data_IF_304398222586
#
_entry.id   IF_304398222586
#
_cell.length_a   1.000
_cell.length_b   1.000
_cell.length_c   1.000
_cell.angle_alpha   90.00
_cell.angle_beta   90.00
_cell.angle_gamma   90.00
#
_symmetry.space_group_name_H-M   'P 1'
#
loop_
_entity.id
_entity.type
_entity.pdbx_description
1 polymer ?
#
# COMPACT_ATOMS: atom_id res chain seq x y z
N UNK A 1 6.82 30.01 3.06
CA UNK A 1 6.80 30.56 2.17
C UNK A 1 5.57 30.83 1.71
N UNK A 2 4.07 30.08 1.39
CA UNK A 2 3.19 30.71 0.53
C UNK A 2 2.65 32.17 1.77
N UNK A 3 2.16 31.98 3.00
CA UNK A 3 1.61 33.09 3.66
C UNK A 3 2.31 33.95 4.23
N UNK A 4 3.82 34.02 3.49
CA UNK A 4 4.60 34.98 3.91
C UNK A 4 4.90 35.80 3.01
N UNK A 5 4.58 35.43 1.16
CA UNK A 5 5.72 35.65 0.13
C UNK A 5 4.43 35.60 -0.83
N UNK A 6 3.44 35.19 -1.15
CA UNK A 6 2.03 35.00 -2.23
C UNK A 6 1.30 36.20 -2.14
N UNK A 7 1.29 36.20 -0.76
CA UNK A 7 -0.34 37.35 0.06
C UNK A 7 0.48 38.87 -0.70
N UNK A 8 1.53 39.13 -0.03
CA UNK A 8 2.02 40.42 -0.25
C UNK A 8 2.82 40.91 -1.63
N UNK A 9 2.27 39.82 -2.35
CA UNK A 9 2.69 40.38 -4.17
C UNK A 9 1.54 40.69 -4.85
N UNK A 10 -0.07 41.02 -4.29
CA UNK A 10 -1.18 41.05 -5.08
C UNK A 10 -0.78 43.20 -5.16
N UNK A 11 -0.52 42.97 -6.52
CA UNK A 11 -0.71 44.49 -6.16
C UNK A 11 -1.97 45.72 -6.22
N UNK A 12 -2.71 44.45 -5.77
CA UNK A 12 -4.14 45.76 -4.79
C UNK A 12 -4.85 44.45 -4.92
N UNK A 13 -4.84 44.69 -3.11
CA UNK A 13 -5.14 44.20 -1.79
C UNK A 13 -6.40 44.07 -2.08
N UNK A 14 -7.76 45.06 -2.53
CA UNK A 14 -9.04 44.66 -2.16
C UNK A 14 -10.08 44.84 -3.40
N UNK A 15 -8.84 44.30 -5.07
CA UNK A 15 -9.46 43.70 -5.84
C UNK A 15 -8.40 42.39 -6.38
N UNK A 16 -7.13 42.30 -6.64
CA UNK A 16 -6.60 40.80 -6.25
C UNK A 16 -7.10 39.68 -6.05
N UNK A 17 -7.14 38.99 -6.60
CA UNK A 17 -7.39 37.34 -6.51
C UNK A 17 -6.31 36.30 -6.43
N UNK A 18 -6.37 35.73 -5.55
CA UNK A 18 -5.74 34.41 -5.82
C UNK A 18 -6.07 32.86 -6.03
N UNK A 19 -5.85 32.02 -6.87
CA UNK A 19 -6.34 30.70 -7.36
C UNK A 19 -5.49 29.68 -7.29
N UNK A 20 -6.06 28.77 -6.50
CA UNK A 20 -5.34 27.49 -6.11
C UNK A 20 -5.62 26.29 -6.93
N UNK A 21 -4.91 25.77 -8.01
CA UNK A 21 -5.24 24.63 -8.61
C UNK A 21 -4.26 23.63 -8.39
N UNK A 22 -4.76 22.94 -8.31
CA UNK A 22 -3.96 21.38 -7.27
C UNK A 22 -4.71 20.36 -7.24
N UNK A 23 -4.20 19.42 -7.13
CA UNK A 23 -4.68 17.95 -6.98
C UNK A 23 -4.54 17.86 -5.59
N UNK A 24 -5.65 17.14 -5.01
CA UNK A 24 -4.83 16.69 -3.25
C UNK A 24 -4.50 15.62 -3.63
N UNK A 25 -3.27 16.05 -3.05
CA UNK A 25 -1.97 15.11 -2.53
C UNK A 25 -1.64 13.95 -0.85
N UNK A 26 -2.33 15.26 0.09
CA UNK A 26 -2.48 14.97 1.13
C UNK A 26 -3.14 15.61 1.95
N UNK A 27 -3.43 15.56 3.44
CA UNK A 27 -4.27 16.39 4.28
C UNK A 27 -3.39 17.88 4.37
N UNK A 28 -2.36 17.31 4.51
CA UNK A 28 -1.58 18.49 4.84
C UNK A 28 -0.41 19.53 3.86
N UNK A 29 -1.53 19.31 2.23
CA UNK A 29 -1.26 19.70 1.36
C UNK A 29 -1.59 21.42 1.41
N UNK A 30 -0.85 22.22 0.09
CA UNK A 30 -0.98 23.39 0.20
C UNK A 30 -2.74 23.87 0.48
N UNK A 31 -3.69 22.83 -0.38
CA UNK A 31 -4.92 23.20 -0.14
C UNK A 31 -5.60 23.20 1.28
N UNK A 32 -5.47 21.97 2.06
CA UNK A 32 -5.40 21.24 3.02
C UNK A 32 -5.02 22.98 4.75
N UNK A 33 -3.80 22.76 3.95
CA UNK A 33 -3.54 23.88 4.92
C UNK A 33 -4.15 25.44 4.58
N UNK A 34 -4.51 25.91 3.32
CA UNK A 34 -5.40 26.74 3.25
C UNK A 34 -7.11 26.84 3.89
N UNK A 35 -7.51 25.46 4.01
CA UNK A 35 -8.71 25.40 4.37
C UNK A 35 -8.78 25.49 6.20
N UNK A 36 -7.68 25.40 6.56
CA UNK A 36 -7.38 25.60 7.76
C UNK A 36 -7.45 26.62 8.66
N UNK A 37 -6.73 27.69 7.64
CA UNK A 37 -7.31 28.83 8.03
C UNK A 37 -7.71 30.15 8.32
N UNK A 38 -8.29 30.70 8.72
CA UNK A 38 -9.64 31.25 9.13
C UNK A 38 -9.51 32.46 8.25
N UNK A 39 -8.90 32.68 7.47
CA UNK A 39 -8.90 33.67 5.77
C UNK A 39 -9.74 32.75 5.19
N UNK A 40 -11.11 33.31 4.63
CA UNK A 40 -12.33 32.65 3.60
C UNK A 40 -11.59 32.38 2.48
N UNK A 41 -11.37 31.06 1.93
CA UNK A 41 -11.31 30.44 0.87
C UNK A 41 -12.35 30.01 0.34
N UNK A 42 -13.20 29.91 -1.19
CA UNK A 42 -13.58 29.28 -1.64
C UNK A 42 -13.32 27.60 -2.60
N UNK A 43 -13.98 26.85 -1.76
CA UNK A 43 -13.30 25.93 -2.17
C UNK A 43 -14.80 24.89 -3.56
N UNK A 44 -13.98 24.98 -4.42
CA UNK A 44 -14.27 23.84 -5.44
C UNK A 44 -13.41 22.19 -5.89
N UNK A 45 -14.31 21.22 -5.39
CA UNK A 45 -13.63 19.80 -5.75
C UNK A 45 -14.37 19.61 -6.85
N UNK A 46 -13.62 18.76 -7.32
CA UNK A 46 -14.43 18.35 -8.88
C UNK A 46 -13.78 16.72 -8.87
N UNK A 47 -14.27 15.66 -7.88
CA UNK A 47 -14.07 14.38 -8.07
C UNK A 47 -13.92 13.89 -9.17
N UNK A 48 -13.70 13.00 -9.35
CA UNK A 48 -13.39 11.65 -10.91
C UNK A 48 -14.82 11.10 -11.19
N UNK A 49 -15.38 10.84 -9.91
CA UNK A 49 -16.94 10.82 -9.70
C UNK A 49 -17.66 11.24 -8.60
N UNK A 50 -18.14 11.55 -9.20
CA UNK A 50 -19.54 12.33 -8.31
C UNK A 50 -19.96 11.55 -7.58
N UNK A 51 -20.10 12.01 -6.35
CA UNK A 51 -20.23 11.80 -4.72
C UNK A 51 -21.83 12.08 -4.71
N UNK A 52 -21.89 12.94 -4.77
CA UNK A 52 -23.77 14.03 -4.96
C UNK A 52 -24.18 14.46 -6.10
N UNK A 53 -25.85 15.16 -6.18
CA UNK A 53 -26.02 15.50 -6.84
C UNK A 53 -25.16 17.26 -7.43
N UNK A 54 -24.58 17.68 -8.42
CA UNK A 54 -24.16 18.75 -8.43
C UNK A 54 -24.70 19.41 -9.47
N UNK A 55 -25.11 21.02 -8.91
CA UNK A 55 -25.92 21.98 -9.66
C UNK A 55 -24.98 23.48 -9.82
N UNK A 56 -24.47 23.81 -10.41
CA UNK A 56 -23.96 25.14 -10.32
C UNK A 56 -24.32 26.09 -11.46
N UNK A 57 -24.60 27.41 -11.27
CA UNK A 57 -24.80 28.56 -12.24
C UNK A 57 -23.85 28.66 -12.71
N UNK A 58 -23.09 28.93 -14.32
CA UNK A 58 -22.17 29.20 -14.60
C UNK A 58 -22.23 30.89 -15.16
N UNK A 59 -21.07 31.80 -14.21
CA UNK A 59 -21.09 32.88 -14.83
C UNK A 59 -20.98 33.43 -16.34
N UNK A 60 -20.86 32.22 -17.17
CA UNK A 60 -20.75 32.63 -18.72
C UNK A 60 -22.19 32.40 -19.19
N UNK A 61 -23.28 32.65 -18.19
CA UNK A 61 -24.24 31.89 -18.79
C UNK A 61 -24.35 30.08 -18.53
N UNK A 62 -25.55 29.75 -18.37
CA UNK A 62 -26.00 28.50 -18.75
C UNK A 62 -25.96 27.75 -16.77
N UNK A 63 -26.39 26.55 -17.02
CA UNK A 63 -26.13 25.71 -15.44
C UNK A 63 -25.10 24.31 -16.28
N UNK A 64 -24.31 23.71 -15.02
CA UNK A 64 -23.50 22.21 -14.80
C UNK A 64 -24.62 22.13 -13.82
N UNK A 65 -24.58 21.10 -14.45
CA UNK A 65 -24.92 19.97 -13.92
C UNK A 65 -24.57 18.23 -13.76
N UNK A 66 -24.68 17.11 -12.74
CA UNK A 66 -23.83 16.76 -12.75
C UNK A 66 -24.73 15.62 -11.56
N UNK A 67 -24.86 14.20 -11.79
CA UNK A 67 -25.67 13.09 -10.73
C UNK A 67 -24.50 12.99 -10.17
N UNK A 68 -25.13 12.17 -9.41
CA UNK A 68 -24.32 11.10 -7.84
C UNK A 68 -23.91 9.96 -8.96
N UNK A 69 -23.04 10.05 -9.14
CA UNK A 69 -22.65 8.42 -10.04
C UNK A 69 -21.60 9.08 -11.60
N UNK A 70 -21.83 10.07 -11.74
CA UNK A 70 -21.35 10.65 -13.16
C UNK A 70 -19.72 10.34 -13.33
N UNK A 71 -19.23 10.59 -14.27
CA UNK A 71 -17.85 10.68 -14.54
C UNK A 71 -17.52 12.00 -14.77
N UNK A 72 -16.78 12.64 -14.12
CA UNK A 72 -16.25 14.28 -14.40
C UNK A 72 -16.17 14.85 -16.18
N UNK A 73 -15.21 14.03 -16.60
CA UNK A 73 -15.28 13.81 -18.11
C UNK A 73 -14.90 12.85 -18.40
N UNK A 74 -16.40 12.29 -19.31
CA UNK A 74 -16.90 11.16 -19.84
C UNK A 74 -15.89 10.52 -20.71
N UNK A 75 -15.64 11.68 -21.33
CA UNK A 75 -14.94 11.43 -22.73
C UNK A 75 -13.67 11.52 -22.94
N UNK A 76 -12.53 11.56 -21.76
CA UNK A 76 -11.64 11.93 -21.26
C UNK A 76 -11.40 10.48 -20.78
N UNK A 77 -12.09 10.19 -19.63
CA UNK A 77 -12.03 9.27 -18.64
C UNK A 77 -13.40 8.43 -18.67
N UNK A 78 -14.22 7.21 -19.28
CA UNK A 78 -15.37 7.14 -18.53
C UNK A 78 -15.48 6.11 -17.38
N UNK A 79 -16.55 6.03 -16.95
CA UNK A 79 -16.82 5.42 -15.48
C UNK A 79 -16.28 3.69 -15.80
N UNK A 80 -16.37 3.27 -16.60
CA UNK A 80 -15.48 1.58 -16.78
C UNK A 80 -14.48 2.04 -17.05
N UNK A 81 -13.48 2.70 -17.26
CA UNK A 81 -12.19 3.41 -17.32
C UNK A 81 -11.55 3.70 -15.83
N UNK A 82 -12.72 4.77 -15.04
CA UNK A 82 -12.67 4.88 -13.57
C UNK A 82 -12.84 3.69 -12.98
N UNK A 83 -13.96 2.54 -12.47
CA UNK A 83 -14.22 1.14 -12.46
C UNK A 83 -12.48 0.32 -12.29
N UNK A 84 -11.85 0.41 -13.71
CA UNK A 84 -10.43 -0.28 -14.04
C UNK A 84 -10.04 -0.33 -12.94
N UNK A 85 -9.65 1.25 -13.01
CA UNK A 85 -8.39 2.00 -12.16
C UNK A 85 -8.73 1.92 -11.01
N UNK A 86 -9.58 2.26 -10.20
CA UNK A 86 -9.93 1.81 -9.10
C UNK A 86 -10.17 0.66 -8.56
N UNK A 87 -10.21 -0.52 -9.33
CA UNK A 87 -10.01 -2.08 -9.28
C UNK A 87 -8.55 -2.21 -9.22
N UNK A 88 -7.26 -1.75 -9.91
CA UNK A 88 -6.16 -1.52 -10.14
C UNK A 88 -5.25 -0.69 -9.16
N UNK A 89 -5.62 0.43 -8.63
CA UNK A 89 -5.09 1.16 -7.36
C UNK A 89 -5.84 0.83 -6.36
N UNK A 90 -6.91 0.64 -6.03
CA UNK A 90 -7.33 0.25 -4.75
C UNK A 90 -8.06 1.48 -4.17
N UNK A 91 -9.08 1.01 -3.50
CA UNK A 91 -10.14 2.33 -2.96
C UNK A 91 -9.30 3.41 -2.02
N UNK A 92 -8.68 3.07 -1.41
CA UNK A 92 -7.68 3.87 -0.82
C UNK A 92 -7.13 5.34 -1.76
N UNK A 93 -6.06 4.35 -2.57
CA UNK A 93 -5.53 5.22 -3.55
C UNK A 93 -6.65 6.26 -4.31
N UNK A 94 -7.54 5.73 -4.61
CA UNK A 94 -8.32 5.98 -5.98
C UNK A 94 -9.10 7.29 -5.50
N UNK A 95 -9.44 7.08 -3.61
CA UNK A 95 -10.09 8.23 -3.34
C UNK A 95 -9.05 9.39 -3.27
N UNK A 96 -7.80 9.26 -2.60
CA UNK A 96 -6.89 10.75 -2.76
C UNK A 96 -6.50 11.00 -3.94
N UNK A 97 -6.58 9.52 -5.28
CA UNK A 97 -6.33 11.03 -6.21
C UNK A 97 -7.07 11.07 -7.26
N UNK A 98 -8.07 10.42 -7.23
CA UNK A 98 -9.11 10.44 -8.01
C UNK A 98 -10.41 11.07 -7.26
N UNK A 99 -10.83 11.38 -6.46
CA UNK A 99 -11.94 11.32 -5.82
C UNK A 99 -11.60 12.97 -4.88
N UNK A 100 -10.06 13.56 -4.69
CA UNK A 100 -9.67 14.64 -4.34
C UNK A 100 -9.92 14.56 -2.59
N UNK A 101 -10.00 13.50 -2.33
CA UNK A 101 -10.13 12.97 -0.52
C UNK A 101 -8.79 11.94 0.09
N UNK A 102 -8.44 13.05 0.39
CA UNK A 102 -6.46 12.16 0.83
C UNK A 102 -7.47 12.07 2.29
N UNK A 103 -6.94 10.89 2.84
CA UNK A 103 -7.15 10.22 4.09
C UNK A 103 -6.49 10.80 5.19
N UNK A 104 -7.22 11.58 6.23
CA UNK A 104 -6.19 11.74 7.35
C UNK A 104 -5.18 11.26 8.05
N UNK A 105 -4.22 11.87 8.25
CA UNK A 105 -2.69 11.10 9.25
C UNK A 105 -3.39 10.36 10.31
N UNK A 106 -3.67 9.13 10.11
CA UNK A 106 -3.64 8.28 11.29
C UNK A 106 -5.24 7.51 10.98
N UNK A 107 -5.80 7.78 10.14
CA UNK A 107 -6.95 6.63 9.17
C UNK A 107 -6.33 5.59 8.88
N UNK A 108 -6.57 4.38 9.64
CA UNK A 108 -6.04 3.12 9.35
C UNK A 108 -6.11 2.62 7.37
N UNK A 109 -4.70 2.80 7.26
CA UNK A 109 -4.91 1.97 5.18
C UNK A 109 -5.27 0.78 5.74
N UNK A 110 -5.30 -0.22 6.34
CA UNK A 110 -5.59 -1.72 5.86
C UNK A 110 -6.48 -1.98 6.77
N UNK A 111 -7.98 -2.72 6.60
CA UNK A 111 -9.00 -3.38 7.29
C UNK A 111 -8.57 -4.10 7.80
N UNK A 112 -9.10 -4.78 8.74
CA UNK A 112 -9.50 -5.95 9.16
C UNK A 112 -10.21 -6.94 8.54
N UNK A 113 -11.17 -6.80 8.18
CA UNK A 113 -12.18 -7.08 6.90
C UNK A 113 -11.77 -7.49 5.80
N UNK A 114 -10.62 -7.10 5.42
CA UNK A 114 -9.90 -7.33 4.25
C UNK A 114 -8.78 -8.70 3.72
N UNK A 115 -8.81 -9.24 4.95
CA UNK A 115 -8.17 -10.45 5.43
C UNK A 115 -8.98 -11.60 5.37
N UNK A 116 -9.15 -12.69 4.68
CA UNK A 116 -9.69 -13.80 4.92
C UNK A 116 -9.63 -14.92 5.56
N UNK A 117 -9.78 -15.65 5.91
CA UNK A 117 -9.23 -16.78 7.27
C UNK A 117 -9.62 -18.44 6.62
N UNK A 118 -8.13 -18.78 7.65
CA UNK A 118 -8.02 -20.16 7.03
C UNK A 118 -7.79 -20.96 7.85
N UNK A 119 -8.38 -22.64 7.95
CA UNK A 119 -8.14 -23.27 8.97
C UNK A 119 -6.99 -24.15 8.49
N UNK A 120 -5.89 -24.68 9.22
CA UNK A 120 -4.69 -25.40 9.36
C UNK A 120 -4.83 -27.16 8.79
N UNK A 121 -5.92 -27.49 8.85
CA UNK A 121 -6.58 -28.83 8.41
C UNK A 121 -6.82 -28.71 6.96
N UNK A 122 -7.07 -27.17 6.61
CA UNK A 122 -7.58 -26.86 4.85
C UNK A 122 -6.60 -25.95 4.21
N UNK A 123 -4.97 -26.60 4.51
CA UNK A 123 -4.17 -25.62 3.74
C UNK A 123 -4.28 -26.55 2.24
N UNK A 124 -4.13 -25.53 1.43
CA UNK A 124 -3.77 -26.13 -0.18
C UNK A 124 -2.30 -26.28 0.00
N UNK A 125 -1.55 -27.20 -1.19
CA UNK A 125 -0.23 -26.81 -2.07
C UNK A 125 -0.09 -25.70 -2.45
N UNK A 126 0.95 -25.34 -1.72
CA UNK A 126 1.90 -23.82 -2.15
C UNK A 126 2.71 -23.98 -3.95
N UNK A 127 2.45 -23.53 -4.55
CA UNK A 127 3.07 -23.14 -5.79
C UNK A 127 4.64 -22.48 -5.32
N UNK A 128 4.72 -22.04 -4.32
CA UNK A 128 5.72 -20.95 -3.74
C UNK A 128 5.76 -20.60 -2.25
N UNK A 129 7.07 -20.99 -1.24
CA UNK A 129 6.28 -20.83 0.01
C UNK A 129 7.86 -19.54 -0.13
N UNK A 130 7.64 -18.35 0.32
CA UNK A 130 8.60 -17.35 1.21
C UNK A 130 8.92 -17.45 2.05
N UNK A 131 9.75 -16.67 2.91
CA UNK A 131 9.97 -16.10 3.92
C UNK A 131 10.64 -14.44 3.84
N UNK A 132 9.62 -13.89 4.32
CA UNK A 132 9.95 -11.85 4.01
C UNK A 132 10.67 -11.85 5.53
N UNK A 133 11.65 -11.06 5.47
CA UNK A 133 12.24 -10.54 6.84
C UNK A 133 13.03 -9.60 6.64
N UNK A 134 12.78 -8.61 7.71
CA UNK A 134 12.45 -7.00 8.26
C UNK A 134 13.42 -7.35 8.99
N UNK A 135 14.70 -6.79 9.44
CA UNK A 135 15.91 -7.18 10.42
C UNK A 135 16.06 -6.32 11.00
N UNK A 136 16.14 -5.98 12.25
CA UNK A 136 16.88 -5.43 13.17
C UNK A 136 17.97 -5.92 14.22
N UNK A 137 19.08 -5.78 14.15
CA UNK A 137 20.42 -5.96 14.73
C UNK A 137 20.36 -5.71 16.32
N UNK A 138 19.88 -5.04 16.84
CA UNK A 138 20.07 -5.14 18.32
C UNK A 138 18.28 -5.54 19.62
N UNK A 139 19.06 -5.85 20.84
CA UNK A 139 18.29 -6.68 21.78
C UNK A 139 18.13 -5.73 22.77
N UNK A 140 18.12 -4.49 22.82
CA UNK A 140 17.50 -3.51 23.72
C UNK A 140 16.25 -3.00 23.77
N UNK A 141 14.85 -2.33 24.98
CA UNK A 141 14.10 -2.20 24.66
C UNK A 141 13.34 -1.50 23.89
N UNK A 142 14.55 -0.44 23.80
CA UNK A 142 13.92 0.61 22.38
C UNK A 142 14.13 0.21 21.01
N UNK A 143 14.75 -0.85 20.71
CA UNK A 143 15.28 -1.62 19.42
C UNK A 143 14.04 -2.33 18.55
N UNK A 144 14.20 -1.71 17.18
CA UNK A 144 13.03 -2.17 16.19
C UNK A 144 13.22 -4.14 16.14
N UNK A 145 12.49 -4.38 16.13
CA UNK A 145 11.87 -6.21 16.16
C UNK A 145 12.55 -6.59 15.03
N UNK A 146 12.86 -8.00 14.72
CA UNK A 146 13.34 -8.56 13.49
C UNK A 146 12.26 -9.51 13.04
N UNK A 147 11.43 -8.84 12.46
CA UNK A 147 9.92 -9.60 11.55
C UNK A 147 10.47 -10.45 10.56
N UNK A 148 10.08 -12.03 10.81
CA UNK A 148 9.80 -13.36 9.87
C UNK A 148 9.00 -13.37 9.57
N UNK A 149 8.18 -13.12 8.06
CA UNK A 149 6.62 -13.45 7.65
C UNK A 149 7.04 -14.15 6.64
N UNK A 150 6.16 -15.61 6.74
CA UNK A 150 5.86 -16.59 6.36
C UNK A 150 4.84 -16.58 5.31
N UNK A 151 4.82 -16.98 4.29
CA UNK A 151 4.03 -16.57 2.94
C UNK A 151 3.81 -17.86 2.06
N UNK A 152 2.51 -18.38 2.14
CA UNK A 152 2.41 -19.65 1.04
C UNK A 152 1.70 -19.01 -0.28
N UNK A 153 1.96 -19.12 -1.46
CA UNK A 153 1.28 -18.31 -2.67
C UNK A 153 1.00 -19.62 -3.55
N UNK A 154 0.35 -18.89 -4.50
CA UNK A 154 -0.57 -19.86 -4.98
C UNK A 154 -1.41 -19.05 -6.43
N UNK A 155 -0.90 -19.43 -7.40
CA UNK A 155 -1.28 -18.57 -8.41
C UNK A 155 -2.90 -19.75 -9.33
N UNK A 156 -4.02 -19.17 -9.44
CA UNK A 156 -5.03 -19.77 -9.74
C UNK A 156 -5.21 -19.20 -10.98
N UNK A 157 -5.07 -19.57 -12.46
CA UNK A 157 -5.66 -18.37 -13.51
C UNK A 157 -4.77 -17.24 -13.48
N UNK A 158 -5.80 -16.45 -13.38
CA UNK A 158 -5.49 -15.00 -13.11
C UNK A 158 -5.44 -14.50 -11.98
N UNK A 159 -6.00 -15.26 -10.99
CA UNK A 159 -6.02 -14.83 -9.12
C UNK A 159 -4.77 -15.51 -8.69
N UNK A 160 -4.20 -14.71 -7.76
CA UNK A 160 -3.46 -14.71 -7.11
C UNK A 160 -3.96 -14.60 -5.59
N UNK A 161 -3.47 -16.38 -4.35
CA UNK A 161 -3.57 -15.91 -3.32
C UNK A 161 -2.71 -16.25 -2.73
N UNK A 162 -2.27 -15.57 -1.24
CA UNK A 162 -1.59 -15.35 -0.31
C UNK A 162 -2.21 -15.86 0.86
N UNK A 163 -1.23 -16.77 1.53
CA UNK A 163 -1.46 -17.44 3.08
C UNK A 163 -0.60 -16.99 4.07
N UNK A 164 -0.36 -15.56 4.55
CA UNK A 164 0.11 -15.88 5.89
C UNK A 164 0.07 -16.73 6.94
N UNK A 165 1.13 -17.88 6.85
CA UNK A 165 1.29 -19.03 7.87
C UNK A 165 2.31 -18.65 9.24
N UNK A 166 2.79 -17.85 8.93
CA UNK A 166 3.79 -17.59 10.47
C UNK A 166 3.93 -16.06 10.44
N UNK A 167 4.20 -15.54 11.68
CA UNK A 167 4.97 -14.19 11.71
C UNK A 167 5.91 -15.35 12.93
N UNK A 168 7.47 -14.66 12.68
CA UNK A 168 7.96 -14.77 13.96
C UNK A 168 8.40 -13.49 14.26
N UNK A 169 8.08 -12.47 15.67
CA UNK A 169 8.56 -10.97 15.48
C UNK A 169 9.22 -11.46 17.14
N UNK A 170 10.75 -11.35 17.13
CA UNK A 170 11.52 -10.91 18.12
C UNK A 170 12.68 -10.23 18.02
N UNK A 171 13.53 -9.25 19.32
CA UNK A 171 14.47 -8.75 19.36
C UNK A 171 15.78 -9.68 19.36
N UNK A 172 16.83 -9.73 18.06
CA UNK A 172 17.63 -10.66 17.92
C UNK A 172 18.55 -10.15 17.71
N UNK A 173 20.23 -10.72 18.53
CA UNK A 173 21.11 -10.51 18.14
C UNK A 173 22.02 -10.80 16.98
N UNK A 174 22.93 -10.76 15.94
CA UNK A 174 22.82 -11.30 14.57
C UNK A 174 23.22 -12.58 14.85
N UNK A 175 23.60 -13.56 15.39
CA UNK A 175 23.95 -15.19 15.46
C UNK A 175 22.59 -15.47 15.79
N UNK A 176 21.82 -15.36 16.68
CA UNK A 176 20.75 -15.60 16.78
C UNK A 176 19.70 -15.20 15.49
N UNK A 177 19.66 -14.35 14.97
CA UNK A 177 18.82 -14.14 13.49
C UNK A 177 19.50 -14.83 12.86
N UNK A 178 20.35 -14.83 12.44
CA UNK A 178 21.72 -15.93 11.28
C UNK A 178 20.84 -17.35 11.99
N UNK A 179 20.89 -18.08 13.06
CA UNK A 179 20.46 -19.24 13.05
C UNK A 179 18.96 -19.31 13.04
N UNK A 180 18.08 -18.54 13.15
CA UNK A 180 16.32 -18.17 13.01
C UNK A 180 16.12 -18.70 11.29
N UNK A 181 17.00 -18.08 10.76
CA UNK A 181 16.85 -17.98 9.06
C UNK A 181 17.28 -19.27 8.45
N UNK A 182 18.20 -19.66 9.55
CA UNK A 182 18.92 -20.93 8.77
C UNK A 182 17.75 -21.79 9.36
N UNK A 183 17.40 -22.18 10.44
CA UNK A 183 16.32 -23.12 11.06
C UNK A 183 14.61 -23.22 10.19
N UNK A 184 14.73 -22.02 9.96
CA UNK A 184 13.22 -22.02 8.84
C UNK A 184 13.53 -22.92 7.08
N UNK A 185 15.06 -22.38 6.56
CA UNK A 185 15.42 -22.81 5.22
C UNK A 185 15.73 -24.56 5.12
N UNK A 186 15.93 -24.99 6.58
CA UNK A 186 16.02 -26.40 7.03
C UNK A 186 14.40 -27.01 7.26
N UNK A 187 13.91 -26.44 8.00
CA UNK A 187 12.30 -26.88 8.20
C UNK A 187 11.59 -27.31 6.76
N UNK A 188 12.06 -26.25 5.89
CA UNK A 188 11.37 -26.08 4.82
C UNK A 188 11.95 -26.94 3.40
N UNK A 189 12.70 -27.60 3.68
CA UNK A 189 13.49 -28.09 2.30
C UNK A 189 12.56 -29.40 1.48
N UNK A 190 11.87 -29.60 2.74
CA UNK A 190 10.76 -30.39 1.46
C UNK A 190 9.97 -29.78 0.59
N UNK A 191 9.69 -28.47 0.59
CA UNK A 191 9.25 -27.64 -0.45
C UNK A 191 10.71 -27.01 -1.59
N UNK A 192 10.19 -27.84 -2.70
CA UNK A 192 10.49 -27.58 -4.00
C UNK A 192 10.61 -26.14 -4.15
N UNK A 193 10.18 -25.03 -4.00
CA UNK A 193 10.47 -23.90 -4.16
C UNK A 193 9.71 -22.98 -3.31
N UNK A 194 11.12 -22.53 -2.51
CA UNK A 194 11.02 -21.78 -1.68
C UNK A 194 11.91 -20.48 -1.69
N UNK A 195 11.25 -19.52 -1.03
CA UNK A 195 12.57 -17.84 -1.63
C UNK A 195 12.77 -17.52 0.36
N UNK A 196 13.95 -17.24 0.06
CA UNK A 196 14.19 -16.19 1.64
C UNK A 196 14.68 -14.87 1.38
N UNK A 197 13.70 -14.06 1.55
CA UNK A 197 13.96 -12.38 0.54
C UNK A 197 14.02 -11.57 2.35
N UNK A 198 14.96 -10.86 1.96
CA UNK A 198 16.04 -10.03 3.33
C UNK A 198 16.05 -8.66 3.20
N UNK A 199 15.77 -7.64 3.35
CA UNK A 199 15.94 -6.59 3.01
C UNK A 199 17.44 -5.87 2.71
N UNK A 200 17.59 -5.30 2.02
CA UNK A 200 19.48 -5.37 1.64
C UNK A 200 19.66 -3.77 1.92
N UNK A 201 19.20 -3.21 3.01
CA UNK A 201 19.97 -2.12 4.08
C UNK A 201 20.19 -2.51 5.08
N UNK A 202 21.04 -1.85 5.91
CA UNK A 202 21.19 -1.76 7.75
C UNK A 202 22.13 -2.92 7.85
N UNK A 203 21.49 -3.98 8.64
CA UNK A 203 21.80 -4.92 9.16
C UNK A 203 21.46 -6.23 8.07
N UNK A 204 20.38 -6.20 7.21
CA UNK A 204 20.13 -7.22 6.68
C UNK A 204 21.46 -7.58 5.26
N UNK A 205 22.08 -6.16 4.77
CA UNK A 205 23.35 -6.90 4.34
C UNK A 205 24.31 -7.85 4.66
N UNK A 206 24.91 -7.77 5.65
CA UNK A 206 25.49 -8.77 7.12
C UNK A 206 24.74 -10.46 6.74
N UNK A 207 23.77 -10.10 6.82
CA UNK A 207 22.95 -11.11 7.11
C UNK A 207 22.61 -12.34 5.84
N UNK A 208 22.45 -11.18 4.38
CA UNK A 208 22.62 -11.99 2.98
C UNK A 208 24.27 -11.87 2.83
N UNK A 209 25.11 -11.29 3.38
CA UNK A 209 26.32 -12.21 2.46
C UNK A 209 26.22 -12.74 3.68
N UNK A 210 26.30 -13.41 4.87
CA UNK A 210 26.81 -14.52 4.99
C UNK A 210 26.39 -15.69 5.32
N UNK A 211 24.77 -15.62 4.55
CA UNK A 211 23.97 -16.52 4.57
C UNK A 211 24.66 -17.49 3.02
N UNK A 212 24.33 -16.29 2.42
CA UNK A 212 25.13 -16.91 0.56
C UNK A 212 26.48 -17.37 0.99
N UNK A 213 26.92 -17.06 1.57
CA UNK A 213 28.57 -17.61 1.53
C UNK A 213 28.27 -19.18 2.57
N UNK A 214 27.40 -19.48 3.26
CA UNK A 214 26.90 -20.59 3.46
C UNK A 214 25.96 -21.57 2.24
N UNK A 215 26.12 -21.09 1.13
CA UNK A 215 25.51 -22.02 0.04
C UNK A 215 23.97 -21.30 -0.02
N UNK A 216 23.06 -20.65 0.56
CA UNK A 216 22.09 -20.19 0.91
C UNK A 216 21.27 -19.31 -0.38
N UNK A 217 20.46 -20.03 -0.97
CA UNK A 217 19.59 -18.77 -1.98
C UNK A 217 18.40 -17.90 -1.43
N UNK A 218 19.25 -16.87 -1.02
CA UNK A 218 18.48 -15.37 0.00
C UNK A 218 18.39 -14.33 -1.17
N UNK A 219 17.42 -13.82 -1.43
CA UNK A 219 16.74 -13.08 -2.60
C UNK A 219 16.62 -11.54 -1.67
N UNK A 220 17.63 -10.70 -2.23
CA UNK A 220 18.10 -8.94 -1.98
C UNK A 220 16.91 -8.51 -2.10
N UNK A 221 16.14 -7.60 -1.08
CA UNK A 221 15.35 -6.94 -1.55
C UNK A 221 15.54 -5.55 -1.20
N UNK A 222 15.51 -4.51 -2.25
CA UNK A 222 15.82 -3.21 -1.49
C UNK A 222 14.57 -2.22 -2.05
N UNK A 223 14.16 -1.78 -1.08
CA UNK A 223 12.96 -0.86 -0.36
C UNK A 223 13.55 0.60 -1.99
N UNK A 224 12.32 0.70 -2.82
CA UNK A 224 12.27 2.40 -3.67
C UNK A 224 11.72 3.38 -3.18
N UNK A 225 10.53 3.03 -2.31
CA UNK A 225 9.88 4.37 -1.89
C UNK A 225 9.83 4.09 0.15
N UNK A 226 8.99 5.19 0.58
CA UNK A 226 9.25 5.31 1.96
C UNK A 226 7.81 3.99 2.37
N UNK A 227 8.08 3.61 3.77
CA UNK A 227 6.87 2.34 4.07
C UNK A 227 5.38 2.92 3.76
N UNK A 228 5.02 3.90 3.82
CA UNK A 228 3.57 4.59 4.15
C UNK A 228 3.22 4.34 2.33
N UNK A 229 4.32 4.42 1.27
CA UNK A 229 4.15 4.10 -0.25
C UNK A 229 3.76 2.76 -0.56
N UNK A 230 4.80 1.70 0.39
CA UNK A 230 4.76 0.58 -0.17
C UNK A 230 4.16 -0.20 0.32
N UNK A 231 3.23 0.10 1.67
CA UNK A 231 2.00 -0.81 2.14
C UNK A 231 0.90 -0.26 1.50
N UNK A 232 0.80 1.55 0.66
CA UNK A 232 -0.24 2.06 -0.51
C UNK A 232 -0.16 0.89 -1.54
N UNK A 233 0.76 0.71 -2.09
CA UNK A 233 1.34 -0.32 -3.33
C UNK A 233 0.80 -1.52 -3.73
N UNK A 234 0.51 -2.38 -2.18
CA UNK A 234 -0.10 -3.51 -2.20
C UNK A 234 -1.51 -3.32 -1.15
N UNK A 235 -1.90 -2.40 -1.44
CA UNK A 235 -3.55 -2.29 -0.48
C UNK A 235 -4.57 -3.10 -1.77
N UNK A 236 -4.71 -3.12 -2.98
CA UNK A 236 -4.82 -3.97 -3.98
C UNK A 236 -5.39 -5.20 -3.35
N UNK A 237 -4.53 -5.69 -3.15
CA UNK A 237 -4.01 -6.88 -2.78
C UNK A 237 -4.72 -7.47 -1.74
N UNK A 238 -4.63 -6.32 -0.50
CA UNK A 238 -5.28 -6.58 0.08
C UNK A 238 -6.73 -6.62 0.04
N UNK A 239 -6.99 -5.70 -0.28
CA UNK A 239 -8.92 -5.30 -0.62
C UNK A 239 -9.20 -6.26 -1.21
N UNK A 240 -9.08 -6.89 -2.06
CA UNK A 240 -9.45 -7.68 -3.22
C UNK A 240 -9.86 -9.21 -2.32
N UNK A 241 -9.45 -9.27 -0.87
CA UNK A 241 -9.50 -10.15 -0.31
C UNK A 241 -8.85 -11.87 -0.71
N UNK A 242 -7.90 -11.70 -1.39
CA UNK A 242 -7.45 -13.04 -1.60
C UNK A 242 -5.42 -12.84 -0.60
N UNK A 243 -5.71 -12.13 0.37
CA UNK A 243 -5.11 -12.51 1.66
C UNK A 243 -5.86 -13.20 2.70
N UNK A 244 -5.18 -14.56 3.36
CA UNK A 244 -5.81 -14.99 4.08
C UNK A 244 -4.55 -15.48 5.21
N UNK A 245 -5.20 -15.04 6.68
CA UNK A 245 -4.66 -15.47 7.78
C UNK A 245 -5.45 -16.39 8.52
N UNK A 246 -4.50 -17.03 9.34
CA UNK A 246 -4.85 -18.80 10.42
C UNK A 246 -6.43 -18.20 10.95
N UNK A 247 -7.14 -18.60 11.25
CA UNK A 247 -8.13 -18.93 12.59
C UNK A 247 -8.09 -18.41 13.59
N UNK A 248 -6.95 -19.38 14.40
CA UNK A 248 -6.28 -18.96 15.34
C UNK A 248 -4.50 -18.81 15.33
N UNK A 249 -4.08 -18.13 15.45
CA UNK A 249 -2.76 -18.23 16.21
C UNK A 249 -1.95 -17.15 16.97
N UNK A 250 -0.93 -17.64 17.77
CA UNK A 250 -0.53 -16.72 18.67
C UNK A 250 -0.15 -15.38 18.46
N UNK A 251 0.58 -15.13 17.32
CA UNK A 251 0.98 -14.14 16.85
C UNK A 251 -0.16 -13.06 15.77
N UNK A 252 -0.92 -13.52 15.83
CA UNK A 252 -2.56 -13.01 14.80
C UNK A 252 -3.08 -12.09 15.69
N UNK A 253 -3.22 -11.95 16.98
CA UNK A 253 -3.68 -10.45 17.22
C UNK A 253 -2.56 -9.17 17.47
N UNK A 254 -1.90 -9.61 17.55
CA UNK A 254 -0.20 -8.48 17.40
C UNK A 254 -0.33 -8.06 15.87
N UNK A 255 -0.54 -8.98 15.05
CA UNK A 255 0.11 -8.72 13.72
C UNK A 255 -1.16 -7.63 13.28
N UNK A 256 -2.67 -8.10 13.70
CA UNK A 256 -3.37 -7.36 13.19
C UNK A 256 -3.48 -5.95 13.36
N UNK A 257 -3.54 -6.08 14.92
CA UNK A 257 -3.41 -4.91 15.83
C UNK A 257 -2.28 -3.74 15.23
N UNK A 258 -1.34 -4.26 14.65
CA UNK A 258 -0.04 -3.28 13.76
C UNK A 258 -0.84 -2.88 13.08
N UNK A 259 -0.71 -3.75 12.09
CA UNK A 259 -1.16 -3.68 10.77
C UNK A 259 -2.45 -2.71 10.60
N UNK A 260 -3.52 -3.15 10.88
CA UNK A 260 -4.79 -2.78 11.15
C UNK A 260 -4.87 -0.93 12.02
N UNK A 261 -3.50 -0.67 12.78
CA UNK A 261 -2.97 0.47 13.34
C UNK A 261 -2.11 1.78 12.40
N UNK A 262 -1.61 1.47 11.66
CA UNK A 262 -0.53 1.69 10.77
C UNK A 262 -1.15 3.28 10.06
N UNK A 263 -0.72 4.07 9.90
CA UNK A 263 0.58 4.47 10.45
C UNK A 263 1.06 5.09 12.24
N UNK A 264 -0.26 5.04 12.93
CA UNK A 264 -0.10 5.27 14.54
C UNK A 264 -0.13 3.84 15.36
N UNK A 265 0.20 2.67 14.67
CA UNK A 265 0.90 1.91 15.33
C UNK A 265 1.72 2.31 16.00
N UNK A 266 1.88 1.58 17.06
CA UNK A 266 3.62 1.75 17.87
C UNK A 266 5.39 1.01 17.48
N UNK A 267 4.79 0.28 16.49
CA UNK A 267 5.55 -0.50 15.86
C UNK A 267 5.35 -0.44 14.35
N UNK A 268 6.09 -1.07 13.38
CA UNK A 268 5.70 -1.36 12.35
C UNK A 268 6.55 -2.10 11.57
N UNK A 269 7.54 -2.87 11.97
CA UNK A 269 8.21 -3.65 11.69
C UNK A 269 7.45 -4.91 10.77
N UNK A 270 6.04 -5.37 11.36
CA UNK A 270 5.07 -6.38 11.00
C UNK A 270 4.78 -5.52 9.31
N UNK A 271 4.72 -4.50 9.65
CA UNK A 271 4.10 -3.83 8.18
C UNK A 271 5.17 -3.81 6.94
N UNK A 272 6.10 -3.68 7.33
CA UNK A 272 7.49 -3.78 6.52
C UNK A 272 7.48 -5.20 6.00
N UNK A 273 7.75 -6.03 6.81
CA UNK A 273 7.80 -7.69 6.57
C UNK A 273 6.66 -7.71 5.36
N UNK A 274 5.72 -7.49 5.24
CA UNK A 274 4.16 -7.85 4.96
C UNK A 274 4.39 -7.41 3.76
N UNK A 275 4.55 -6.32 3.47
CA UNK A 275 4.69 -4.81 2.48
C UNK A 275 5.93 -5.84 1.38
N UNK A 276 6.89 -5.90 2.01
CA UNK A 276 8.04 -6.46 1.13
C UNK A 276 8.08 -7.64 0.83
N UNK A 277 6.86 -8.43 1.74
CA UNK A 277 6.88 -9.67 0.77
C UNK A 277 5.83 -9.64 -0.49
N UNK A 278 4.65 -9.01 -0.52
CA UNK A 278 3.89 -8.58 -0.96
C UNK A 278 4.16 -7.71 -2.41
N UNK A 279 5.21 -6.92 -2.19
CA UNK A 279 5.86 -6.52 -3.63
C UNK A 279 6.70 -7.01 -4.16
N UNK A 280 7.73 -8.01 -3.20
CA UNK A 280 8.05 -8.94 -3.85
C UNK A 280 7.57 -10.02 -4.73
N UNK A 281 6.76 -11.01 -4.19
CA UNK A 281 6.00 -11.42 -5.03
C UNK A 281 4.69 -10.69 -6.58
N UNK A 282 4.42 -9.48 -6.16
CA UNK A 282 4.16 -8.67 -7.15
C UNK A 282 4.91 -8.42 -8.39
N UNK A 283 6.03 -8.30 -8.30
CA UNK A 283 7.17 -7.66 -8.62
C UNK A 283 7.63 -8.83 -9.52
N UNK A 284 7.71 -10.48 -9.08
CA UNK A 284 8.31 -11.61 -9.87
C UNK A 284 7.51 -12.40 -10.42
N UNK A 285 6.02 -12.61 -9.89
CA UNK A 285 4.84 -13.11 -10.16
C UNK A 285 3.88 -12.70 -10.53
N UNK A 286 4.08 -11.33 -11.68
CA UNK A 286 2.62 -10.75 -12.44
C UNK A 286 2.09 -11.71 -13.26
N UNK A 287 0.68 -11.69 -13.14
CA UNK A 287 -0.07 -11.73 -13.71
C UNK A 287 -0.35 -11.32 -15.10
N UNK A 288 0.17 -11.26 -16.13
CA UNK A 288 0.16 -10.70 -17.18
C UNK A 288 -1.06 -9.58 -18.07
N UNK A 289 -1.07 -8.62 -18.07
CA UNK A 289 -2.22 -7.66 -18.63
C UNK A 289 -2.32 -8.08 -19.86
N UNK A 290 -3.66 -8.50 -20.23
CA UNK A 290 -4.07 -8.46 -21.90
C UNK A 290 -3.92 -6.90 -21.88
N UNK A 291 -3.31 -6.54 -22.68
CA UNK A 291 -3.44 -5.22 -23.35
C UNK A 291 -4.48 -5.60 -24.38
N UNK A 292 -5.74 -4.92 -24.40
CA UNK A 292 -6.97 -5.32 -25.39
C UNK A 292 -6.71 -4.03 -26.39
N UNK A 293 -5.72 -4.68 -27.37
CA UNK A 293 -5.50 -3.84 -28.48
C UNK A 293 -6.73 -3.04 -28.82
N UNK A 294 -7.15 -2.14 -29.00
CA UNK A 294 -8.05 -1.31 -30.03
C UNK A 294 -8.45 -1.94 -31.33
N UNK A 295 -9.31 -2.65 -31.96
CA UNK A 295 -9.33 -2.45 -32.82
C UNK A 295 -9.26 -1.28 -33.69
N UNK A 296 -8.40 -1.04 -34.82
CA UNK A 296 -7.86 -0.83 -35.76
C UNK A 296 -9.05 -0.09 -36.73
N UNK A 297 -9.55 1.13 -36.38
CA UNK A 297 -11.10 1.62 -36.96
C UNK A 297 -10.21 1.80 -38.64
N UNK A 298 -10.43 1.18 -39.60
CA UNK A 298 -10.05 1.04 -40.74
C UNK A 298 -11.40 0.68 -41.57
N UNK A 299 -12.00 2.28 -41.80
CA UNK A 299 -13.34 2.15 -42.66
C UNK A 299 -13.56 3.65 -42.31
#
# INVERSE_FOLDING_TARGET
WFSENIYQRLNNKNTGAIIVVMQRVHENDLTGFLLEKKTPWQYLCLPAIAESDESRALKSGGHYYRKQGDALHPERESLKQLDFVKSDLGSYVFAGQYQQQPAPEGESIVKRAWFNEYHEDGLPNFDLIIQSWDTAMTENESSDYSVGMTIGYIKDGYKNYYYILDVIRKKMEYPKLLHCIRSWIHKNNHHTHKKVIVEDIGSGKAIIQSLRNEGHNICAYKPTADKHTRLIAVTDILESGFVYLPKKAQWLDDFLLEVTRFPNAKHDDQVDALSQALNWLMSNYRVPVRVIRRPSILG
#
